data_IF_786007891296
#
_entry.id   IF_786007891296
#
_cell.length_a   1.000
_cell.length_b   1.000
_cell.length_c   1.000
_cell.angle_alpha   90.00
_cell.angle_beta   90.00
_cell.angle_gamma   90.00
#
_symmetry.space_group_name_H-M   'P 1'
#
loop_
_entity.id
_entity.type
_entity.pdbx_description
1 polymer ?
#
# COMPACT_ATOMS: atom_id res chain seq x y z
N UNK A 1 6.02 -21.04 17.01
CA UNK A 1 7.07 -20.23 16.38
C UNK A 1 6.56 -18.86 15.26
N UNK A 2 6.77 -17.94 15.44
CA UNK A 2 5.96 -16.69 14.69
C UNK A 2 6.08 -17.17 12.78
N UNK A 3 4.83 -16.59 12.52
CA UNK A 3 4.87 -16.54 11.51
C UNK A 3 6.35 -15.71 10.40
N UNK A 4 6.09 -16.28 9.12
CA UNK A 4 7.76 -15.18 9.04
C UNK A 4 6.98 -14.70 7.63
N UNK A 5 7.41 -13.13 7.79
CA UNK A 5 6.03 -11.72 7.43
C UNK A 5 7.05 -11.31 6.47
N UNK A 6 6.63 -11.30 4.89
CA UNK A 6 7.24 -10.45 3.90
C UNK A 6 6.66 -9.34 3.54
N UNK A 7 6.66 -8.25 2.79
CA UNK A 7 5.80 -7.32 1.45
C UNK A 7 6.27 -7.68 0.03
N UNK A 8 5.25 -7.94 -0.64
CA UNK A 8 5.53 -7.98 -2.21
C UNK A 8 5.00 -6.92 -2.79
N UNK A 9 5.42 -6.14 -4.16
CA UNK A 9 4.86 -5.47 -4.96
C UNK A 9 4.45 -6.26 -5.58
N UNK A 10 3.56 -5.64 -6.23
CA UNK A 10 2.63 -6.37 -7.54
C UNK A 10 2.87 -5.61 -8.49
N UNK A 11 3.67 -6.15 -9.99
CA UNK A 11 3.74 -5.32 -10.98
C UNK A 11 3.30 -5.73 -12.07
N UNK A 12 2.69 -5.40 -13.81
CA UNK A 12 2.93 -6.47 -14.81
C UNK A 12 1.33 -6.89 -15.29
N UNK A 13 1.46 -7.32 -16.37
CA UNK A 13 0.24 -8.00 -16.95
C UNK A 13 0.93 -9.49 -17.55
N UNK A 14 0.48 -10.63 -17.03
CA UNK A 14 0.24 -11.03 -15.43
C UNK A 14 0.88 -10.50 -14.77
N UNK A 15 0.14 -9.94 -13.32
CA UNK A 15 1.25 -9.27 -12.04
C UNK A 15 2.24 -10.77 -11.75
N UNK A 16 3.36 -9.75 -11.06
CA UNK A 16 4.50 -11.02 -10.51
C UNK A 16 4.78 -9.82 -9.36
N UNK A 17 4.77 -10.74 -8.07
CA UNK A 17 4.80 -10.36 -6.85
C UNK A 17 6.59 -10.14 -6.34
N UNK A 18 6.87 -9.29 -6.20
CA UNK A 18 8.35 -9.26 -5.37
C UNK A 18 8.31 -8.95 -3.93
N UNK A 19 9.43 -9.59 -3.41
CA UNK A 19 9.62 -8.96 -2.23
C UNK A 19 10.47 -7.78 -2.29
N UNK A 20 9.97 -6.98 -0.80
CA UNK A 20 10.53 -5.79 -1.19
C UNK A 20 10.73 -5.36 0.54
N UNK A 21 11.83 -4.33 0.57
CA UNK A 21 12.46 -3.85 1.46
C UNK A 21 12.13 -2.36 1.32
N UNK A 22 11.94 -1.59 0.06
CA UNK A 22 11.85 -0.44 -0.08
C UNK A 22 10.78 -0.59 -1.22
N UNK A 23 10.20 0.71 -1.46
CA UNK A 23 9.29 0.54 -2.75
C UNK A 23 9.33 2.43 -3.05
N UNK A 24 9.58 2.93 -4.13
CA UNK A 24 9.46 4.23 -4.63
C UNK A 24 8.60 4.89 -5.89
N UNK A 25 7.54 5.36 -5.46
CA UNK A 25 6.94 6.02 -6.22
C UNK A 25 7.15 6.64 -7.67
N UNK A 26 6.66 6.19 -8.44
CA UNK A 26 7.20 6.71 -10.10
C UNK A 26 6.11 6.54 -11.34
N UNK A 27 6.27 7.31 -12.40
CA UNK A 27 5.56 7.05 -13.67
C UNK A 27 5.83 5.67 -14.36
N UNK A 28 5.82 4.74 -14.01
CA UNK A 28 5.91 3.45 -14.29
C UNK A 28 5.11 2.28 -13.65
N UNK A 29 4.78 1.34 -14.45
CA UNK A 29 4.27 -0.31 -13.21
C UNK A 29 5.73 -1.21 -13.24
N UNK A 30 6.85 -0.55 -12.45
CA UNK A 30 8.00 -1.23 -12.32
C UNK A 30 8.27 -1.23 -10.61
N UNK A 31 8.59 -2.68 -10.25
CA UNK A 31 9.14 -2.41 -9.09
C UNK A 31 10.46 -1.82 -8.65
N UNK A 32 10.95 -0.83 -7.86
CA UNK A 32 11.94 -0.03 -7.68
C UNK A 32 12.91 0.49 -8.75
N UNK A 33 12.26 1.37 -9.33
CA UNK A 33 12.89 1.99 -10.37
C UNK A 33 14.30 2.76 -10.13
N UNK A 34 14.83 2.81 -9.25
CA UNK A 34 15.91 3.27 -8.59
C UNK A 34 15.38 5.46 -9.15
N UNK A 35 16.23 5.59 -9.88
CA UNK A 35 15.87 6.99 -10.16
C UNK A 35 15.40 7.28 -11.52
N UNK A 36 14.81 5.71 -12.59
CA UNK A 36 14.02 5.94 -13.74
C UNK A 36 12.36 6.47 -13.30
N UNK A 37 12.33 6.94 -14.39
CA UNK A 37 10.51 7.38 -14.37
C UNK A 37 10.13 8.23 -13.02
N UNK A 38 10.55 8.86 -12.90
CA UNK A 38 10.59 9.86 -11.74
C UNK A 38 8.97 10.66 -12.21
N UNK A 39 8.35 11.61 -11.02
CA UNK A 39 6.99 11.91 -11.15
C UNK A 39 7.73 13.78 -10.98
N UNK A 40 7.17 14.35 -12.61
CA UNK A 40 7.84 15.65 -12.66
C UNK A 40 6.65 16.41 -12.15
N UNK A 41 7.06 17.36 -11.24
CA UNK A 41 6.55 18.44 -11.06
C UNK A 41 5.70 19.26 -12.26
N UNK A 42 4.32 19.61 -12.35
CA UNK A 42 3.57 19.85 -13.03
C UNK A 42 3.58 21.54 -13.20
N UNK A 43 3.08 22.28 -14.36
CA UNK A 43 3.70 23.50 -14.67
C UNK A 43 2.02 23.77 -13.95
N UNK A 44 1.24 23.36 -13.63
CA UNK A 44 -0.49 23.67 -12.74
C UNK A 44 -0.80 22.55 -12.52
N UNK A 45 -2.00 22.57 -11.72
CA UNK A 45 -2.27 20.85 -11.16
C UNK A 45 -1.83 20.51 -10.63
N UNK A 46 -1.95 18.88 -10.64
CA UNK A 46 -1.16 17.92 -10.04
C UNK A 46 -0.88 17.05 -11.02
N UNK A 47 0.28 16.38 -10.67
CA UNK A 47 0.65 14.92 -11.66
C UNK A 47 0.51 13.99 -10.37
N UNK A 48 0.02 12.60 -10.91
CA UNK A 48 0.05 11.31 -9.84
C UNK A 48 1.18 10.54 -10.63
N UNK A 49 1.76 9.90 -9.21
CA UNK A 49 2.39 8.41 -9.25
C UNK A 49 1.45 7.30 -10.34
N UNK A 50 1.83 6.33 -10.63
CA UNK A 50 1.59 4.88 -11.20
C UNK A 50 0.96 4.40 -9.85
N UNK A 51 0.10 4.18 -9.38
CA UNK A 51 -0.43 3.68 -8.38
C UNK A 51 0.66 2.26 -8.02
N UNK A 52 0.76 1.62 -6.78
CA UNK A 52 1.60 0.78 -6.23
C UNK A 52 0.69 -0.50 -5.15
N UNK A 53 0.93 -1.57 -5.56
CA UNK A 53 0.18 -2.51 -5.11
C UNK A 53 1.13 -3.27 -4.05
N UNK A 54 0.72 -3.19 -2.31
CA UNK A 54 1.46 -4.25 -1.48
C UNK A 54 0.74 -4.89 -0.81
N UNK A 55 1.60 -6.08 -0.98
CA UNK A 55 0.42 -7.20 0.08
C UNK A 55 1.77 -7.83 1.15
N UNK A 56 0.87 -8.36 2.23
CA UNK A 56 1.69 -9.10 3.27
C UNK A 56 1.53 -10.45 2.92
N UNK A 57 2.75 -10.89 2.57
CA UNK A 57 3.33 -12.22 2.12
C UNK A 57 3.47 -13.09 3.54
N UNK A 58 2.56 -14.27 4.11
CA UNK A 58 3.11 -15.11 5.16
C UNK A 58 3.31 -16.68 5.42
N UNK A 59 3.92 -16.87 6.12
CA UNK A 59 4.53 -18.70 5.61
C UNK A 59 5.22 -19.20 7.09
N UNK A 60 5.47 -19.90 7.36
CA UNK A 60 6.13 -21.19 8.72
C UNK A 60 4.83 -21.31 8.85
N UNK A 61 5.14 -21.42 10.48
CA UNK A 61 4.14 -22.35 11.00
C UNK A 61 3.06 -21.36 12.46
N UNK A 62 2.02 -21.12 12.23
CA UNK A 62 1.55 -20.42 12.96
C UNK A 62 -0.53 -21.43 12.49
N UNK A 63 -0.67 -21.15 13.55
CA UNK A 63 -2.17 -21.94 13.69
C UNK A 63 -3.49 -20.58 12.86
N UNK A 64 -3.04 -19.23 13.48
CA UNK A 64 -4.26 -17.93 12.66
C UNK A 64 -3.14 -16.72 12.46
N UNK A 65 -3.41 -15.84 11.37
CA UNK A 65 -3.75 -15.12 11.15
C UNK A 65 -5.00 -14.29 10.51
N UNK A 66 -5.09 -13.29 11.26
CA UNK A 66 -6.06 -12.42 10.73
C UNK A 66 -6.29 -10.85 10.98
N UNK A 67 -7.26 -9.77 10.72
CA UNK A 67 -7.07 -8.92 10.99
C UNK A 67 -5.74 -7.93 10.55
N UNK A 68 -5.42 -8.16 9.38
CA UNK A 68 -4.01 -7.00 8.78
C UNK A 68 -4.73 -5.74 8.47
N UNK A 69 -3.53 -4.95 8.75
CA UNK A 69 -4.06 -3.73 9.24
C UNK A 69 -2.50 -3.05 8.95
N UNK A 70 -2.63 -1.77 8.13
CA UNK A 70 -1.46 -0.94 7.15
C UNK A 70 -1.45 0.45 8.05
N UNK A 71 -0.70 1.02 8.17
CA UNK A 71 -0.59 2.34 8.65
C UNK A 71 0.32 3.00 8.53
N UNK A 72 0.67 5.01 8.97
CA UNK A 72 1.60 5.21 8.88
C UNK A 72 2.22 5.75 10.40
N UNK A 73 3.25 7.07 9.84
CA UNK A 73 3.43 7.34 11.94
C UNK A 73 2.75 8.71 11.97
N UNK A 74 1.71 9.26 11.17
CA UNK A 74 0.82 10.35 11.08
C UNK A 74 1.09 11.60 10.42
N UNK A 75 2.48 11.39 9.88
CA UNK A 75 2.66 12.40 9.31
C UNK A 75 3.48 11.92 8.09
N UNK A 76 3.53 12.62 6.69
CA UNK A 76 4.78 12.34 5.25
C UNK A 76 5.07 13.79 5.31
N UNK A 77 6.40 14.20 5.59
CA UNK A 77 7.17 15.40 5.80
C UNK A 77 7.60 15.69 4.11
N UNK A 78 7.01 14.94 3.43
CA UNK A 78 7.14 15.45 1.88
C UNK A 78 6.90 16.77 1.21
N UNK A 79 7.94 17.01 0.75
CA UNK A 79 7.70 18.59 -0.17
C UNK A 79 6.91 18.60 -1.32
N UNK A 80 5.18 17.83 -1.37
CA UNK A 80 4.38 17.43 -2.53
C UNK A 80 3.52 18.68 -3.02
N UNK A 81 4.06 19.69 -2.50
CA UNK A 81 3.37 20.98 -3.29
C UNK A 81 1.61 20.94 -2.45
N UNK A 82 0.83 22.14 -2.51
CA UNK A 82 -0.26 22.43 -1.61
C UNK A 82 -1.39 21.65 -1.94
N UNK A 83 -1.72 20.77 -2.86
CA UNK A 83 -2.60 19.63 -2.88
C UNK A 83 -1.35 18.61 -2.84
N UNK A 84 -0.37 18.09 -2.90
CA UNK A 84 0.27 16.93 -2.67
C UNK A 84 0.13 15.93 -1.65
N UNK A 85 0.03 15.11 -1.46
CA UNK A 85 0.26 14.42 -0.68
C UNK A 85 0.21 12.53 -1.21
N UNK A 86 0.38 11.50 -0.03
CA UNK A 86 0.23 10.14 -0.42
C UNK A 86 -1.00 9.79 -0.04
N UNK A 87 -1.70 8.99 -0.54
CA UNK A 87 -3.55 8.40 -0.46
C UNK A 87 -3.11 7.03 -0.64
N UNK A 88 -4.06 6.44 -0.21
CA UNK A 88 -4.20 5.17 -0.06
C UNK A 88 -5.79 4.68 -0.27
N UNK A 89 -5.93 3.57 -1.35
CA UNK A 89 -7.74 3.30 -2.01
C UNK A 89 -8.52 2.63 -0.78
N UNK A 90 -9.58 2.98 -0.75
CA UNK A 90 -10.49 2.86 0.18
C UNK A 90 -11.35 2.90 -0.08
N UNK A 91 -12.31 1.69 0.88
CA UNK A 91 -13.86 1.05 0.09
C UNK A 91 -15.01 1.93 1.12
N UNK A 92 -16.08 1.98 0.32
CA UNK A 92 -17.39 2.65 1.58
C UNK A 92 -17.48 1.43 2.26
N UNK A 93 -17.11 0.07 2.14
CA UNK A 93 -17.31 -1.36 3.33
C UNK A 93 -16.94 -2.30 2.89
N UNK A 94 -16.43 -3.02 4.14
CA UNK A 94 -15.58 -4.04 4.05
C UNK A 94 -14.18 -3.55 4.04
N UNK A 95 -13.34 -4.66 4.10
CA UNK A 95 -11.82 -4.60 3.97
C UNK A 95 -11.56 -3.22 2.78
N UNK A 96 -10.61 -2.71 3.11
CA UNK A 96 -9.95 -1.52 1.99
C UNK A 96 -8.78 -2.26 1.36
N UNK A 97 -8.36 -3.21 1.50
CA UNK A 97 -7.58 -3.90 0.30
C UNK A 97 -8.13 -4.58 -0.99
N UNK A 98 -7.48 -4.29 -1.74
CA UNK A 98 -7.73 -4.74 -3.20
C UNK A 98 -7.35 -6.66 -3.12
N UNK A 99 -7.85 -7.34 -3.48
CA UNK A 99 -8.25 -8.66 -3.65
C UNK A 99 -6.98 -8.96 -5.01
N UNK A 100 -6.29 -10.01 -5.11
CA UNK A 100 -5.39 -10.35 -6.21
C UNK A 100 -6.25 -10.60 -7.82
N UNK A 101 -7.98 -10.85 -7.30
CA UNK A 101 -8.41 -11.21 -8.67
C UNK A 101 -8.88 -9.49 -9.23
N UNK A 102 -8.85 -8.57 -8.66
CA UNK A 102 -8.76 -7.48 -8.47
C UNK A 102 -7.73 -6.31 -9.50
N UNK A 103 -6.64 -6.84 -9.33
CA UNK A 103 -5.04 -5.93 -9.36
C UNK A 103 -5.09 -5.35 -10.66
N UNK A 104 -4.90 -4.58 -10.96
CA UNK A 104 -4.80 -3.82 -12.21
C UNK A 104 -3.56 -3.12 -12.16
N UNK A 105 -2.98 -3.61 -13.50
CA UNK A 105 -2.03 -3.16 -14.22
C UNK A 105 -1.74 -1.05 -13.91
N UNK A 106 -1.02 -0.84 -13.06
CA UNK A 106 -0.83 0.81 -13.29
C UNK A 106 -0.51 0.98 -14.67
N UNK A 107 -1.53 2.74 -14.70
CA UNK A 107 -1.34 3.26 -16.02
C UNK A 107 -1.21 4.68 -15.93
N UNK A 108 -0.98 5.52 -17.26
CA UNK A 108 -0.89 6.26 -17.34
C UNK A 108 -0.14 6.99 -18.96
N UNK A 109 0.64 8.04 -18.88
CA UNK A 109 1.81 8.58 -19.60
C UNK A 109 2.96 8.56 -18.72
N UNK A 110 3.79 7.34 -19.07
CA UNK A 110 5.43 7.03 -18.23
C UNK A 110 6.17 8.69 -18.57
N UNK A 111 6.62 9.22 -17.60
CA UNK A 111 7.59 9.95 -17.73
C UNK A 111 6.62 11.35 -16.76
N UNK A 112 5.39 10.96 -17.21
CA UNK A 112 4.58 11.97 -16.99
C UNK A 112 3.35 12.62 -15.53
N UNK A 113 2.69 11.34 -15.72
CA UNK A 113 1.59 11.32 -15.02
C UNK A 113 0.49 9.82 -15.14
N UNK A 114 0.62 9.25 -13.86
CA UNK A 114 -0.43 8.19 -13.74
C UNK A 114 -1.71 8.64 -13.87
N UNK A 115 -2.51 7.84 -13.81
CA UNK A 115 -3.91 8.11 -13.95
C UNK A 115 -4.68 8.24 -12.41
N UNK A 116 -5.13 8.99 -11.82
CA UNK A 116 -6.01 9.23 -10.81
C UNK A 116 -6.51 7.69 -10.31
N UNK A 117 -6.32 7.67 -9.18
CA UNK A 117 -7.28 6.37 -8.59
C UNK A 117 -9.05 6.49 -8.57
N UNK A 118 -9.35 8.09 -8.65
CA UNK A 118 -10.56 8.30 -8.68
C UNK A 118 -11.30 8.78 -10.18
N UNK A 119 -10.40 8.59 -11.51
CA UNK A 119 -10.55 8.92 -12.49
C UNK A 119 -12.17 8.09 -12.54
N UNK A 120 -12.81 8.95 -13.48
CA UNK A 120 -14.32 7.98 -13.78
C UNK A 120 -13.91 6.91 -14.73
N UNK A 121 -13.38 7.24 -16.19
CA UNK A 121 -12.30 6.35 -16.84
C UNK A 121 -11.84 5.62 -16.86
N UNK A 122 -10.77 5.74 -15.96
CA UNK A 122 -9.22 5.19 -16.26
C UNK A 122 -8.70 4.85 -14.95
N UNK A 123 -9.52 5.36 -13.96
CA UNK A 123 -9.17 5.36 -12.18
C UNK A 123 -9.19 3.48 -11.91
N UNK A 124 -8.67 3.33 -10.80
CA UNK A 124 -8.42 2.24 -10.41
C UNK A 124 -10.05 1.37 -10.38
N UNK A 125 -10.12 0.12 -11.13
CA UNK A 125 -11.45 -0.41 -11.10
C UNK A 125 -12.27 -0.65 -9.71
N UNK A 126 -11.02 -1.02 -8.95
CA UNK A 126 -11.93 -1.42 -7.34
C UNK A 126 -12.21 -0.31 -6.62
N UNK A 127 -11.59 0.81 -6.97
CA UNK A 127 -11.93 2.06 -6.19
C UNK A 127 -12.46 2.92 -6.50
N UNK A 128 -12.37 2.88 -7.98
CA UNK A 128 -13.22 4.68 -8.43
C UNK A 128 -14.96 4.78 -8.28
N UNK A 129 -15.30 3.96 -8.37
CA UNK A 129 -17.04 3.43 -8.08
C UNK A 129 -17.47 3.87 -6.83
N UNK A 130 -16.51 4.22 -5.77
CA UNK A 130 -17.09 4.60 -3.91
C UNK A 130 -16.65 5.62 -3.86
N UNK A 131 -17.89 6.36 -2.81
CA UNK A 131 -17.91 7.83 -2.63
C UNK A 131 -16.73 8.13 -2.12
N UNK A 132 -15.64 7.63 -0.97
CA UNK A 132 -14.55 7.67 -0.49
C UNK A 132 -13.47 7.35 -1.54
N UNK A 133 -13.02 7.25 -2.55
CA UNK A 133 -12.34 6.26 -3.13
C UNK A 133 -10.80 6.16 -2.90
N UNK A 134 -10.53 6.59 -2.02
CA UNK A 134 -9.76 6.76 -1.30
C UNK A 134 -9.01 7.66 -0.19
N UNK A 135 -8.24 7.77 0.48
CA UNK A 135 -7.89 8.74 1.72
C UNK A 135 -6.32 9.21 1.94
N UNK A 136 -6.22 10.39 2.60
CA UNK A 136 -4.57 10.96 3.11
C UNK A 136 -4.08 9.67 3.69
N UNK A 137 -2.94 8.74 3.78
CA UNK A 137 -2.28 8.35 4.44
C UNK A 137 -2.12 8.48 5.77
N UNK A 138 -1.50 10.06 6.04
CA UNK A 138 -1.32 10.77 7.58
C UNK A 138 -2.36 10.49 8.20
N UNK A 139 -3.91 10.19 8.16
CA UNK A 139 -4.60 10.05 8.62
C UNK A 139 -4.52 8.28 8.96
N UNK A 140 -3.96 7.66 8.67
CA UNK A 140 -4.10 6.24 9.38
C UNK A 140 -2.95 6.20 10.23
N UNK A 141 -2.81 6.04 11.32
CA UNK A 141 -2.08 5.96 12.23
C UNK A 141 -2.34 4.61 13.62
N UNK A 142 -0.86 4.32 13.88
CA UNK A 142 -1.23 2.62 14.81
C UNK A 142 -2.34 2.92 15.92
N UNK A 143 -2.72 4.31 16.41
CA UNK A 143 -4.04 4.51 16.68
C UNK A 143 -5.78 4.00 15.77
N UNK A 144 -5.58 4.61 14.76
CA UNK A 144 -6.73 3.86 13.93
C UNK A 144 -5.98 3.61 12.15
N UNK A 145 -5.21 2.07 12.54
CA UNK A 145 -4.67 1.62 11.22
C UNK A 145 -5.89 1.59 10.42
N UNK A 146 -5.83 1.22 9.10
CA UNK A 146 -6.36 1.00 7.86
C UNK A 146 -6.91 -0.51 7.82
N UNK A 147 -7.86 -1.15 8.42
CA UNK A 147 -8.19 -2.91 7.83
C UNK A 147 -8.34 -2.87 5.98
N UNK A 148 -6.99 -4.19 6.14
CA UNK A 148 -6.39 -4.20 4.92
C UNK A 148 -7.17 -5.85 4.49
N UNK A 149 -7.22 -6.29 5.47
CA UNK A 149 -8.09 -7.62 5.35
C UNK A 149 -8.54 -8.41 6.39
N UNK A 150 -9.77 -8.73 6.35
CA UNK A 150 -10.44 -9.29 7.85
C UNK A 150 -10.08 -11.10 7.74
N UNK A 151 -10.45 -11.32 6.51
CA UNK A 151 -10.03 -12.70 6.26
C UNK A 151 -9.05 -13.48 7.58
N UNK A 152 -9.41 -14.64 7.94
CA UNK A 152 -8.68 -15.73 8.77
C UNK A 152 -7.73 -16.76 7.86
N UNK A 153 -6.65 -16.71 7.86
CA UNK A 153 -5.53 -17.44 7.20
C UNK A 153 -4.92 -18.61 8.29
N UNK A 154 -5.52 -20.13 7.75
CA UNK A 154 -4.89 -21.04 8.37
C UNK A 154 -3.72 -21.69 8.12
N UNK A 155 -3.15 -20.92 6.84
CA UNK A 155 -2.10 -21.57 5.51
C UNK A 155 -1.35 -20.47 5.55
N UNK A 156 -0.29 -20.85 4.81
CA UNK A 156 0.52 -20.34 4.19
C UNK A 156 -0.34 -19.10 3.03
N UNK A 157 0.41 -17.89 2.48
CA UNK A 157 -0.17 -17.05 1.48
C UNK A 157 -0.23 -15.86 1.81
N UNK A 158 -0.84 -14.96 1.38
CA UNK A 158 -0.86 -14.02 1.58
C UNK A 158 -1.85 -12.83 1.96
N UNK A 159 -2.23 -11.85 1.90
CA UNK A 159 -3.24 -10.47 2.51
C UNK A 159 -3.58 -10.34 1.20
N UNK A 160 -4.96 -9.55 0.88
CA UNK A 160 -5.39 -8.37 0.07
C UNK A 160 -3.90 -7.37 0.63
N UNK A 161 -4.16 -6.20 -0.68
CA UNK A 161 -2.91 -5.27 -1.00
C UNK A 161 -3.25 -3.97 -0.54
N UNK A 162 -2.80 -2.95 -0.38
CA UNK A 162 -2.64 -1.57 -0.47
C UNK A 162 -2.49 -1.31 -1.54
N UNK A 163 -3.56 -0.37 -2.08
CA UNK A 163 -3.02 0.15 -3.59
C UNK A 163 -2.83 2.41 -3.26
N UNK A 164 -1.27 2.15 -3.23
CA UNK A 164 -1.30 3.58 -2.61
C UNK A 164 -0.78 4.30 -3.96
N UNK A 165 -0.96 5.89 -3.86
CA UNK A 165 -0.43 6.62 -5.03
C UNK A 165 -0.09 7.94 -4.40
N UNK A 166 1.18 8.41 -4.93
CA UNK A 166 1.77 9.72 -4.67
C UNK A 166 0.75 10.90 -5.68
N UNK A 167 0.60 12.01 -4.90
CA UNK A 167 0.16 13.20 -5.68
C UNK A 167 1.78 14.53 -5.70
N UNK A 168 1.35 14.91 -6.91
CA UNK A 168 2.80 15.83 -6.84
C UNK A 168 2.31 17.45 -7.37
N UNK A 169 2.08 18.13 -6.54
CA UNK A 169 1.19 19.47 -6.93
C UNK A 169 2.35 20.80 -7.91
N UNK A 170 2.45 21.31 -8.65
CA UNK A 170 3.26 22.46 -9.26
C UNK A 170 3.88 23.27 -8.59
N UNK A 171 3.66 23.70 -7.18
CA UNK A 171 4.61 24.22 -6.15
C UNK A 171 5.26 23.46 -5.37
N UNK A 172 4.87 21.99 -5.53
CA UNK A 172 6.10 20.92 -4.89
C UNK A 172 7.49 21.46 -4.94
N UNK A 173 8.63 20.98 -4.31
CA UNK A 173 9.80 21.68 -4.36
C UNK A 173 10.90 20.41 -4.81
N UNK A 174 11.68 20.43 -5.77
CA UNK A 174 12.69 19.40 -6.04
C UNK A 174 13.06 18.86 -5.13
N UNK A 175 13.52 17.80 -5.48
CA UNK A 175 14.29 16.83 -4.70
C UNK A 175 14.03 15.05 -4.32
N UNK A 176 15.17 14.97 -3.92
CA UNK A 176 14.56 13.55 -2.88
C UNK A 176 14.25 13.46 -1.34
N UNK A 177 12.89 13.30 -2.00
CA UNK A 177 12.15 13.24 -0.22
C UNK A 177 12.70 12.24 0.21
N UNK A 178 12.57 12.30 2.01
CA UNK A 178 13.03 11.48 3.08
C UNK A 178 11.99 9.81 2.71
N UNK A 179 13.02 9.02 3.11
CA UNK A 179 12.08 7.81 3.75
C UNK A 179 11.09 7.79 4.73
N UNK A 180 10.05 7.26 4.57
CA UNK A 180 8.95 6.87 5.14
C UNK A 180 8.44 5.75 5.36
N UNK A 181 8.24 5.23 6.78
CA UNK A 181 7.95 4.00 7.05
C UNK A 181 6.41 3.64 7.22
N UNK A 182 6.24 2.70 6.76
CA UNK A 182 4.77 1.83 6.70
C UNK A 182 4.65 0.96 7.17
N UNK A 183 3.96 0.54 8.47
CA UNK A 183 3.56 -0.57 8.97
C UNK A 183 2.79 -1.25 9.13
N UNK A 184 2.58 -2.77 8.91
CA UNK A 184 1.93 -3.72 8.67
C UNK A 184 1.56 -4.45 10.67
N UNK A 185 0.68 -4.97 10.68
CA UNK A 185 0.11 -4.99 11.90
C UNK A 185 -1.37 -5.99 11.79
N UNK A 186 -1.28 -7.02 12.56
CA UNK A 186 -2.15 -8.77 12.24
C UNK A 186 -2.27 -8.89 13.59
N UNK A 187 -3.18 -9.60 14.03
CA UNK A 187 -3.49 -10.68 15.08
C UNK A 187 -2.67 -12.22 14.57
N UNK A 188 -2.18 -12.66 15.38
CA UNK A 188 -2.06 -14.20 15.82
C UNK A 188 -2.00 -14.80 16.43
N UNK A 189 -1.99 -16.53 15.70
CA UNK A 189 -2.47 -16.88 17.07
C UNK A 189 -1.40 -18.29 16.96
N UNK A 190 -0.37 -18.44 18.01
CA UNK A 190 0.17 -19.54 17.32
C UNK A 190 -0.02 -20.66 18.32
N UNK A 191 -0.24 -22.22 18.06
CA UNK A 191 -0.46 -22.96 18.93
C UNK A 191 0.71 -23.43 19.77
N UNK A 192 1.03 -23.25 20.92
CA UNK A 192 2.46 -23.61 21.38
C UNK A 192 2.01 -25.04 22.49
N UNK A 193 2.61 -26.39 22.32
CA UNK A 193 2.00 -27.43 22.89
C UNK A 193 3.17 -27.30 24.29
N UNK A 194 2.03 -27.00 25.38
CA UNK A 194 2.85 -26.87 26.21
C UNK A 194 1.95 -25.41 27.65
N UNK A 195 0.92 -25.76 28.08
CA UNK A 195 0.18 -24.55 28.92
C UNK A 195 0.39 -22.92 28.50
N UNK A 196 -0.76 -22.21 27.93
CA UNK A 196 -0.80 -20.79 27.91
C UNK A 196 -0.54 -20.44 26.66
N UNK A 197 -2.60 -19.67 26.54
CA UNK A 197 -3.02 -18.89 25.58
C UNK A 197 -2.58 -17.44 25.68
N UNK A 198 -1.29 -17.11 24.64
CA UNK A 198 -0.34 -15.81 24.94
C UNK A 198 -0.84 -15.31 23.50
N UNK A 199 -2.21 -14.44 23.67
CA UNK A 199 -2.32 -13.67 22.61
C UNK A 199 -1.52 -12.12 21.91
N UNK A 200 -0.59 -12.49 21.10
CA UNK A 200 0.88 -11.44 20.90
C UNK A 200 0.00 -10.56 19.45
N UNK A 201 -0.13 -9.44 19.89
CA UNK A 201 0.09 -8.42 19.10
C UNK A 201 1.13 -8.64 18.43
N UNK A 202 1.59 -8.73 17.50
CA UNK A 202 2.83 -8.36 17.07
C UNK A 202 3.09 -7.32 15.60
N UNK A 203 3.98 -6.10 15.55
CA UNK A 203 4.11 -5.46 14.86
C UNK A 203 5.20 -5.79 13.67
N UNK A 204 5.25 -5.64 12.26
CA UNK A 204 6.40 -5.33 11.65
C UNK A 204 6.40 -4.31 11.07
N UNK A 205 7.56 -3.39 11.09
CA UNK A 205 7.90 -2.57 10.60
C UNK A 205 8.49 -2.87 8.69
N UNK A 206 8.39 -2.62 7.74
CA UNK A 206 8.67 -3.00 6.60
C UNK A 206 7.82 -1.95 5.53
N UNK A 207 8.41 -0.62 5.00
CA UNK A 207 8.81 -0.21 3.63
C UNK A 207 9.19 1.38 4.26
#
# INVERSE_FOLDING_TARGET
MAANINVAEGNGSPVTWTDITSARFCTADVVNPGLSYPIPIPSSGVHYSFWKNHRLEFGGTFTQIDNIRWYCDGSIDWTLGTNGKVIVGTRDSGDNGCPDANYQVAAGVTGSSGYAIDDPTSGHAYYKGQTTPYADIAGYTVGSPLLVDSSAYTAEGNSKHVVLQCIVDHDASHGTQASETFTWMWDEIALLLGFGLELFKLFSSII
#
